data_IF_760287644421
#
_entry.id   IF_760287644421
#
_cell.length_a   1.000
_cell.length_b   1.000
_cell.length_c   1.000
_cell.angle_alpha   90.00
_cell.angle_beta   90.00
_cell.angle_gamma   90.00
#
_symmetry.space_group_name_H-M   'P 1'
#
loop_
_entity.id
_entity.type
_entity.pdbx_description
1 polymer ?
#
# COMPACT_ATOMS: atom_id res chain seq x y z
N UNK A 1 -16.58 -17.61 5.14
CA UNK A 1 -15.30 -16.92 5.84
C UNK A 1 -14.71 -16.92 6.92
N UNK A 2 -13.80 -17.24 7.40
CA UNK A 2 -12.86 -17.40 7.97
C UNK A 2 -11.59 -15.94 8.92
N UNK A 3 -11.54 -15.35 9.74
CA UNK A 3 -10.71 -14.49 10.44
C UNK A 3 -9.62 -15.37 10.97
N UNK A 4 -8.46 -15.10 10.47
CA UNK A 4 -7.17 -15.60 10.96
C UNK A 4 -6.48 -15.17 12.32
N UNK A 5 -5.73 -16.14 12.62
CA UNK A 5 -5.20 -15.01 13.79
C UNK A 5 -4.40 -13.87 13.84
N UNK A 6 -4.13 -13.12 12.49
CA UNK A 6 -3.55 -11.80 12.06
C UNK A 6 -5.03 -11.24 12.05
N UNK A 7 -6.16 -11.28 12.00
CA UNK A 7 -7.01 -10.84 11.72
C UNK A 7 -7.77 -10.75 10.30
N UNK A 8 -6.88 -11.46 9.32
CA UNK A 8 -6.89 -11.32 7.97
C UNK A 8 -7.97 -12.44 7.67
N UNK A 9 -9.68 -11.67 6.80
CA UNK A 9 -10.36 -12.73 6.10
C UNK A 9 -9.90 -13.66 5.05
N UNK A 10 -10.46 -14.71 5.28
CA UNK A 10 -10.24 -15.09 3.89
C UNK A 10 -10.99 -15.92 3.44
N UNK A 11 -11.64 -14.74 2.48
CA UNK A 11 -13.20 -15.27 1.70
C UNK A 11 -13.32 -14.72 0.14
N UNK A 12 -13.95 -15.01 -0.63
CA UNK A 12 -14.37 -13.92 -1.75
C UNK A 12 -14.17 -12.41 -1.53
N UNK A 13 -14.37 -12.14 -2.67
CA UNK A 13 -15.17 -10.84 -3.01
C UNK A 13 -16.27 -10.51 -2.56
N UNK A 14 -17.21 -11.52 -2.85
CA UNK A 14 -18.70 -11.32 -2.19
C UNK A 14 -19.07 -11.67 -0.84
N UNK A 15 -18.28 -12.62 -0.34
CA UNK A 15 -18.27 -12.68 1.07
C UNK A 15 -17.43 -11.43 1.94
N UNK A 16 -16.57 -10.88 1.03
CA UNK A 16 -16.15 -9.35 1.94
C UNK A 16 -17.34 -8.29 1.72
N UNK A 17 -17.82 -8.37 0.61
CA UNK A 17 -18.97 -7.49 0.49
C UNK A 17 -19.95 -7.31 1.12
N UNK A 18 -20.37 -8.77 1.30
CA UNK A 18 -21.53 -8.82 2.95
C UNK A 18 -21.20 -8.55 4.18
N UNK A 19 -19.88 -8.81 4.42
CA UNK A 19 -19.13 -8.87 6.19
C UNK A 19 -19.62 -7.21 5.78
N UNK A 20 -18.68 -6.42 4.70
CA UNK A 20 -18.89 -5.07 5.10
C UNK A 20 -20.01 -4.29 4.98
N UNK A 21 -21.05 -4.95 4.23
CA UNK A 21 -22.55 -4.28 5.01
C UNK A 21 -22.64 -4.54 6.17
N UNK A 22 -22.42 -5.43 6.96
CA UNK A 22 -22.54 -5.92 8.25
C UNK A 22 -22.22 -5.26 8.67
N UNK A 23 -20.44 -4.81 8.61
CA UNK A 23 -19.19 -4.49 9.73
C UNK A 23 -18.72 -3.11 8.87
N UNK A 24 -19.28 -1.78 8.45
CA UNK A 24 -18.79 -1.02 7.53
C UNK A 24 -17.47 -0.68 8.26
N UNK A 25 -17.35 -0.69 9.41
CA UNK A 25 -16.18 0.02 10.56
C UNK A 25 -14.88 -1.12 10.50
N UNK A 26 -15.00 -2.56 10.14
CA UNK A 26 -14.09 -3.41 10.29
C UNK A 26 -12.79 -2.71 8.98
N UNK A 27 -11.78 -2.39 9.56
CA UNK A 27 -10.68 -2.13 8.44
C UNK A 27 -10.13 -3.32 7.80
N UNK A 28 -10.04 -4.43 8.35
CA UNK A 28 -9.04 -5.02 7.46
C UNK A 28 -10.14 -6.00 6.55
N UNK A 29 -11.67 -6.06 6.83
CA UNK A 29 -12.63 -6.31 5.56
C UNK A 29 -12.40 -5.50 4.17
N UNK A 30 -12.41 -4.18 4.68
CA UNK A 30 -12.22 -3.35 3.40
C UNK A 30 -10.96 -3.12 2.81
N UNK A 31 -9.49 -3.61 3.77
CA UNK A 31 -8.41 -4.17 3.24
C UNK A 31 -7.77 -5.05 2.15
N UNK A 32 -8.78 -6.07 2.82
CA UNK A 32 -8.50 -7.75 2.38
C UNK A 32 -9.45 -7.78 1.04
N UNK A 33 -10.21 -7.04 0.86
CA UNK A 33 -11.37 -6.71 -0.31
C UNK A 33 -10.53 -5.82 -1.61
N UNK A 34 -10.00 -4.74 -1.18
CA UNK A 34 -9.26 -4.30 -1.52
C UNK A 34 -7.89 -5.29 -2.26
N UNK A 35 -7.08 -5.84 -1.54
CA UNK A 35 -6.20 -7.16 -1.73
C UNK A 35 -6.80 -7.92 -3.03
N UNK A 36 -7.90 -8.81 -2.68
CA UNK A 36 -8.65 -9.51 -3.37
C UNK A 36 -8.36 -8.76 -5.04
N UNK A 37 -9.30 -7.47 -5.07
CA UNK A 37 -9.46 -6.57 -6.53
C UNK A 37 -8.27 -6.56 -7.24
N UNK A 38 -7.17 -6.13 -6.34
CA UNK A 38 -6.23 -5.45 -6.77
C UNK A 38 -4.88 -6.74 -7.49
N UNK A 39 -5.41 -8.06 -6.71
CA UNK A 39 -5.14 -9.40 -7.73
C UNK A 39 -5.21 -9.62 -9.06
N UNK A 40 -6.74 -8.89 -9.11
CA UNK A 40 -7.46 -9.26 -10.38
C UNK A 40 -6.92 -7.82 -11.34
N UNK A 41 -6.45 -7.41 -11.01
CA UNK A 41 -6.06 -6.04 -11.72
C UNK A 41 -7.44 -5.07 -11.81
N UNK A 42 -8.47 -4.86 -10.65
CA UNK A 42 -9.29 -4.05 -10.39
C UNK A 42 -8.77 -2.65 -9.80
N UNK A 43 -8.13 -2.58 -10.56
CA UNK A 43 -7.20 -1.32 -9.68
C UNK A 43 -8.84 0.01 -8.82
N UNK A 44 -9.35 0.90 -9.38
CA UNK A 44 -10.25 1.71 -9.13
C UNK A 44 -11.02 0.96 -7.95
N UNK A 45 -11.14 -0.27 -7.89
CA UNK A 45 -12.24 -0.78 -6.84
C UNK A 45 -11.49 -0.68 -5.65
N UNK A 46 -10.05 -1.27 -5.92
CA UNK A 46 -9.04 -1.33 -4.59
C UNK A 46 -8.45 -0.36 -4.31
N UNK A 47 -8.63 1.08 -4.99
CA UNK A 47 -8.00 2.18 -4.26
C UNK A 47 -9.56 2.56 -3.32
N UNK A 48 -10.14 2.71 -4.12
CA UNK A 48 -11.19 2.67 -2.91
C UNK A 48 -11.53 2.20 -1.66
N UNK A 49 -11.57 0.72 -1.71
CA UNK A 49 -11.37 0.10 -0.47
C UNK A 49 -10.10 -0.36 0.38
N UNK A 50 -8.97 0.08 0.02
CA UNK A 50 -7.51 0.82 0.42
C UNK A 50 -7.92 1.82 1.22
N UNK A 51 -8.54 2.78 0.43
CA UNK A 51 -8.80 4.57 1.37
C UNK A 51 -9.66 4.03 2.16
N UNK A 52 -10.80 3.61 2.12
CA UNK A 52 -11.61 2.98 3.24
C UNK A 52 -11.22 2.55 4.86
N UNK A 53 -10.26 1.10 4.26
CA UNK A 53 -10.03 0.53 5.39
C UNK A 53 -8.55 1.79 5.72
N UNK A 54 -7.82 2.39 5.34
CA UNK A 54 -6.81 3.85 5.87
C UNK A 54 -7.90 4.51 6.88
N UNK A 55 -9.05 4.66 6.19
CA UNK A 55 -9.96 5.66 7.05
C UNK A 55 -10.54 4.79 8.52
N UNK A 56 -10.37 3.77 8.40
CA UNK A 56 -11.42 2.99 9.19
C UNK A 56 -10.29 2.43 10.57
N UNK A 57 -9.31 2.59 10.17
CA UNK A 57 -8.01 2.85 10.95
C UNK A 57 -7.67 1.75 11.08
N UNK A 58 -6.94 0.69 9.95
CA UNK A 58 -6.16 -0.17 10.30
C UNK A 58 -4.89 0.08 11.23
N UNK A 59 -3.84 -0.95 11.89
CA UNK A 59 -2.61 -1.08 12.74
C UNK A 59 -1.64 -0.25 11.85
N UNK A 60 -0.35 0.17 12.76
CA UNK A 60 0.36 0.19 11.81
C UNK A 60 1.09 -0.43 10.58
N UNK A 61 0.95 -1.98 10.92
CA UNK A 61 1.81 -2.33 9.80
C UNK A 61 0.61 -2.41 8.56
N UNK A 62 -0.30 -2.78 8.84
CA UNK A 62 -1.09 -2.85 7.77
C UNK A 62 -1.37 -1.68 6.79
N UNK A 63 -1.37 -0.10 7.67
CA UNK A 63 -1.73 0.79 7.19
C UNK A 63 -0.77 1.29 6.47
N UNK A 64 0.53 0.76 6.52
CA UNK A 64 2.12 0.95 5.61
C UNK A 64 2.28 -0.03 4.32
N UNK A 65 1.25 -1.18 4.37
CA UNK A 65 1.23 -1.72 3.58
C UNK A 65 -0.37 -1.18 2.21
N UNK A 66 -1.65 -0.87 3.14
CA UNK A 66 -2.23 -0.60 2.48
C UNK A 66 -2.07 1.07 1.47
N UNK A 67 -1.07 1.73 2.16
CA UNK A 67 -0.39 2.80 1.32
C UNK A 67 0.08 2.72 -0.10
N UNK A 68 0.77 1.61 0.44
CA UNK A 68 1.93 0.65 -0.73
C UNK A 68 0.99 0.65 -1.82
N UNK A 69 -0.27 -0.51 -1.18
CA UNK A 69 -0.96 -0.83 -2.36
C UNK A 69 -1.92 0.01 -3.19
N UNK A 70 -2.22 1.11 -2.40
CA UNK A 70 -3.01 2.11 -2.93
C UNK A 70 -1.98 2.85 -3.86
N UNK A 71 -1.01 3.10 -3.62
CA UNK A 71 -0.21 3.87 -3.90
C UNK A 71 0.21 3.04 -5.67
N UNK A 72 0.03 1.88 -5.82
CA UNK A 72 0.51 1.06 -6.98
C UNK A 72 -0.73 1.17 -7.58
N UNK A 73 -2.08 1.18 -6.85
CA UNK A 73 -3.38 1.71 -7.88
C UNK A 73 -3.35 2.74 -8.48
N UNK A 74 -3.02 3.99 -8.02
CA UNK A 74 -3.31 4.98 -8.20
C UNK A 74 -2.07 5.27 -9.70
N UNK A 75 -0.88 4.76 -9.48
CA UNK A 75 -0.07 4.54 -10.28
C UNK A 75 -0.18 3.81 -11.38
N UNK A 76 -0.77 2.69 -11.25
CA UNK A 76 -1.55 1.76 -12.55
C UNK A 76 -2.76 2.87 -13.54
N UNK A 77 -3.30 3.27 -12.37
CA UNK A 77 -4.54 4.80 -13.14
C UNK A 77 -4.20 5.56 -13.92
N UNK A 78 -2.64 5.70 -13.79
CA UNK A 78 -2.14 7.15 -14.06
C UNK A 78 -1.96 8.55 -13.15
N UNK A 79 -2.50 8.08 -12.05
CA UNK A 79 -2.54 8.83 -10.80
C UNK A 79 -0.83 9.27 -10.14
N UNK A 80 0.05 9.65 -11.10
CA UNK A 80 1.40 9.49 -10.29
C UNK A 80 1.32 10.58 -9.45
N UNK A 81 0.46 11.47 -9.07
CA UNK A 81 0.78 12.36 -8.03
C UNK A 81 0.25 11.71 -6.77
N UNK A 82 -1.17 11.27 -6.63
CA UNK A 82 -1.55 10.59 -5.71
C UNK A 82 -0.95 9.09 -5.37
N UNK A 83 0.31 8.64 -6.18
CA UNK A 83 1.12 7.99 -5.74
C UNK A 83 2.13 8.29 -5.15
N UNK A 84 2.67 9.38 -5.32
CA UNK A 84 3.59 9.85 -4.98
C UNK A 84 3.64 10.39 -3.44
N UNK A 85 2.29 10.74 -3.17
CA UNK A 85 1.39 10.86 -1.59
C UNK A 85 1.71 9.87 -0.73
N UNK A 86 0.59 8.48 -1.55
CA UNK A 86 1.02 7.46 -0.66
C UNK A 86 2.31 6.69 -0.02
N UNK A 87 3.35 6.94 -1.11
CA UNK A 87 5.10 6.83 -1.09
C UNK A 87 5.29 7.31 0.23
N UNK A 88 5.14 8.73 -0.13
CA UNK A 88 5.88 9.99 0.91
C UNK A 88 5.16 9.49 2.53
N UNK A 89 3.82 8.97 2.47
CA UNK A 89 3.54 8.88 3.87
C UNK A 89 4.12 7.48 4.19
N UNK A 90 4.46 6.16 3.72
CA UNK A 90 5.28 5.79 4.59
C UNK A 90 6.45 5.86 4.60
N UNK A 91 7.62 6.87 4.07
CA UNK A 91 8.67 7.70 4.01
C UNK A 91 8.40 8.45 5.92
N UNK A 92 6.98 9.13 5.39
CA UNK A 92 7.03 10.17 6.62
C UNK A 92 6.96 9.04 8.26
N UNK A 93 6.29 7.87 7.91
CA UNK A 93 5.80 7.01 9.04
C UNK A 93 7.18 6.39 9.78
N UNK A 94 8.05 6.42 9.01
CA UNK A 94 9.32 5.92 9.52
C UNK A 94 9.43 4.48 10.14
N UNK A 95 9.08 3.86 9.30
CA UNK A 95 8.94 2.18 10.05
C UNK A 95 10.25 1.59 10.00
N UNK A 96 10.83 1.28 11.53
CA UNK A 96 12.16 0.38 11.20
C UNK A 96 12.23 -0.79 10.54
N UNK A 97 11.04 -0.75 9.12
CA UNK A 97 11.12 -2.09 8.29
C UNK A 97 12.06 -1.29 7.07
N UNK A 98 13.82 -1.86 7.44
CA UNK A 98 14.51 -0.82 6.36
C UNK A 98 13.80 -1.08 4.65
N UNK A 99 13.47 -2.57 4.94
CA UNK A 99 13.46 -3.22 2.83
C UNK A 99 12.10 -2.34 2.53
N UNK A 100 10.89 -1.80 3.70
CA UNK A 100 9.57 -1.21 3.32
C UNK A 100 9.94 0.04 3.00
N UNK A 101 11.20 1.04 3.90
CA UNK A 101 11.40 2.04 3.63
C UNK A 101 11.75 2.22 2.15
N UNK A 102 13.16 1.24 1.93
CA UNK A 102 13.67 0.96 0.40
C UNK A 102 12.68 1.18 -0.70
N UNK A 103 11.17 0.34 -0.28
CA UNK A 103 10.82 -0.20 -1.57
C UNK A 103 9.97 1.27 -1.86
N UNK A 104 9.61 2.05 -0.48
CA UNK A 104 8.66 3.24 -0.78
C UNK A 104 9.94 4.61 -1.74
N UNK A 105 10.80 4.77 -1.00
CA UNK A 105 11.80 5.36 -1.58
C UNK A 105 11.67 5.22 -3.32
N UNK A 106 11.94 3.76 -3.76
CA UNK A 106 12.36 3.16 -4.80
C UNK A 106 10.44 3.60 -6.06
N UNK A 107 9.81 3.55 -5.48
CA UNK A 107 8.68 3.11 -6.00
C UNK A 107 8.07 5.08 -6.26
N UNK A 108 8.02 5.86 -5.14
CA UNK A 108 8.35 7.16 -5.02
C UNK A 108 9.26 7.35 -6.10
N UNK A 109 10.25 7.07 -6.77
CA UNK A 109 11.43 7.42 -7.54
C UNK A 109 10.73 7.03 -8.77
N UNK A 110 10.22 6.15 -8.73
CA UNK A 110 9.74 5.62 -10.51
C UNK A 110 8.75 6.71 -10.81
N UNK A 111 7.86 7.24 -9.83
CA UNK A 111 6.63 8.08 -10.04
C UNK A 111 7.52 8.92 -10.06
N UNK A 112 8.40 10.20 -9.73
CA UNK A 112 8.68 11.05 -9.71
C UNK A 112 9.22 10.92 -11.43
N UNK A 113 10.11 10.15 -11.67
CA UNK A 113 10.47 9.74 -12.92
C UNK A 113 9.57 10.23 -13.98
N UNK A 114 8.46 9.46 -13.94
CA UNK A 114 7.13 9.19 -14.85
C UNK A 114 6.79 10.73 -15.16
N UNK A 115 6.74 11.65 -13.80
CA UNK A 115 6.04 12.81 -13.63
C UNK A 115 6.98 13.88 -14.32
N UNK A 116 8.26 13.79 -14.25
CA UNK A 116 9.74 14.07 -15.01
C UNK A 116 10.38 15.18 -13.77
N UNK A 117 10.27 14.88 -12.18
CA UNK A 117 10.88 15.21 -11.56
C UNK A 117 12.17 14.45 -11.55
N UNK A 118 12.74 14.17 -12.63
CA UNK A 118 14.17 13.67 -12.17
C UNK A 118 15.28 13.84 -11.19
N UNK A 119 15.48 15.18 -10.72
CA UNK A 119 16.29 15.62 -9.80
C UNK A 119 15.64 14.62 -7.94
N UNK A 120 14.27 14.63 -7.82
CA UNK A 120 13.51 14.48 -7.14
C UNK A 120 13.76 12.68 -7.09
N UNK A 121 13.67 12.22 -8.04
CA UNK A 121 13.73 10.81 -8.76
C UNK A 121 15.40 10.14 -7.96
N UNK A 122 15.87 10.97 -8.31
CA UNK A 122 17.18 10.51 -8.26
C UNK A 122 17.76 10.70 -6.90
N UNK A 123 17.39 11.66 -5.90
CA UNK A 123 17.57 11.65 -4.97
C UNK A 123 16.78 10.36 -4.00
N UNK A 124 15.39 10.40 -4.48
CA UNK A 124 14.83 9.08 -3.97
C UNK A 124 15.65 7.68 -3.84
N UNK A 125 16.76 7.38 -5.15
CA UNK A 125 17.08 6.33 -5.62
C UNK A 125 18.25 6.05 -4.56
N UNK A 126 18.97 7.36 -4.66
CA UNK A 126 20.35 7.69 -3.71
C UNK A 126 19.69 7.21 -1.92
N UNK A 127 19.05 7.66 -1.74
CA UNK A 127 18.27 7.24 -0.38
C UNK A 127 17.43 5.57 -0.23
N UNK A 128 17.22 5.21 -1.35
CA UNK A 128 16.80 3.73 -1.30
C UNK A 128 18.67 2.59 -1.46
N UNK A 129 19.40 2.95 -1.78
CA UNK A 129 20.74 2.29 -1.94
C UNK A 129 21.31 2.47 -0.36
N UNK A 130 21.40 3.63 0.26
CA UNK A 130 21.95 3.81 1.45
C UNK A 130 21.03 2.82 2.97
N UNK A 131 19.75 2.26 2.53
CA UNK A 131 19.13 0.91 2.97
C UNK A 131 19.64 0.04 2.61
N UNK A 132 20.68 -0.78 3.15
CA UNK A 132 20.77 -1.83 2.91
C UNK A 132 19.39 -2.96 3.12
N UNK A 133 19.93 -4.05 1.75
CA UNK A 133 19.01 -5.52 1.97
C UNK A 133 19.45 -5.65 3.08
N UNK A 134 19.08 -5.92 4.40
CA UNK A 134 19.39 -6.69 5.58
C UNK A 134 20.20 -8.11 5.03
N UNK A 135 21.95 -8.28 4.77
CA UNK A 135 22.35 -9.21 4.50
C UNK A 135 22.12 -10.09 5.63
N UNK A 136 21.35 -11.40 4.64
CA UNK A 136 21.38 -12.46 5.68
C UNK A 136 22.81 -12.94 6.06
N UNK A 137 22.63 -12.42 7.63
CA UNK A 137 24.11 -13.12 8.50
C UNK A 137 23.96 -14.87 7.88
N UNK A 138 24.57 -14.97 7.65
CA UNK A 138 25.21 -16.24 6.95
C UNK A 138 25.45 -17.54 8.72
#
# INVERSE_FOLDING_TARGET
MLKDAMGAYRGTEGELSRFIEERPLDPMAWFDRGNARSSRGEWDGAEKDYTMALKTGLRFREAIVALGNRGMCRAREGDLDGAIEDFTAIIEKRPNNRLLLRAAFRSRAEMKEKSGDRDGAAADRRLADLLPAEQATT
#
